data_IF_118893935897
#
_entry.id   IF_118893935897
#
_cell.length_a   1.000
_cell.length_b   1.000
_cell.length_c   1.000
_cell.angle_alpha   90.00
_cell.angle_beta   90.00
_cell.angle_gamma   90.00
#
_symmetry.space_group_name_H-M   'P 1'
#
loop_
_entity.id
_entity.type
_entity.pdbx_description
1 polymer ?
#
# COMPACT_ATOMS: atom_id res chain seq x y z
N UNK A 1 -5.35 20.49 22.52
CA UNK A 1 -5.98 19.29 22.73
C UNK A 1 -5.94 18.09 21.77
N UNK A 2 -6.40 17.90 20.70
CA UNK A 2 -6.36 16.50 19.87
C UNK A 2 -4.72 16.22 19.52
N UNK A 3 -4.10 16.48 19.21
CA UNK A 3 -2.29 16.29 19.67
C UNK A 3 -1.94 14.91 20.81
N UNK A 4 -2.50 15.80 21.96
CA UNK A 4 -2.50 15.14 23.01
C UNK A 4 -3.22 13.38 23.12
N UNK A 5 -4.66 14.09 22.77
CA UNK A 5 -5.76 12.50 22.30
C UNK A 5 -5.00 11.20 21.92
N UNK A 6 -4.22 11.75 20.82
CA UNK A 6 -3.99 10.83 19.61
C UNK A 6 -2.13 10.17 20.40
N UNK A 7 -1.50 11.16 20.90
CA UNK A 7 -0.14 10.37 21.36
C UNK A 7 -0.79 9.33 22.38
N UNK A 8 -1.38 9.40 23.70
CA UNK A 8 -2.19 8.40 24.39
C UNK A 8 -2.62 7.42 23.32
N UNK A 9 -3.75 7.59 22.35
CA UNK A 9 -4.36 6.61 21.83
C UNK A 9 -3.04 6.06 21.02
N UNK A 10 -2.03 6.69 20.09
CA UNK A 10 -0.96 5.98 19.68
C UNK A 10 -0.35 4.87 20.74
N UNK A 11 -0.11 5.07 22.16
CA UNK A 11 0.62 3.87 22.78
C UNK A 11 -0.43 2.79 22.65
N UNK A 12 -1.64 2.58 23.01
CA UNK A 12 -2.48 1.40 22.95
C UNK A 12 -2.60 1.13 21.17
N UNK A 13 -2.75 2.27 19.92
CA UNK A 13 -2.32 1.25 19.23
C UNK A 13 -0.80 0.42 18.88
N UNK A 14 -0.21 0.73 19.41
CA UNK A 14 1.03 0.00 18.83
C UNK A 14 1.34 -1.10 19.79
N UNK A 15 0.66 -1.16 20.76
CA UNK A 15 0.52 -2.55 21.78
C UNK A 15 -0.60 -3.52 20.89
N UNK A 16 -1.83 -2.69 20.76
CA UNK A 16 -3.01 -3.98 20.31
C UNK A 16 -3.27 -4.12 19.05
N UNK A 17 -2.60 -3.06 17.79
CA UNK A 17 -2.31 -3.11 16.23
C UNK A 17 -1.44 -4.64 16.17
N UNK A 18 -2.13 -5.64 15.34
CA UNK A 18 -1.37 -6.63 14.59
C UNK A 18 -0.03 -5.89 13.89
N UNK A 19 1.19 -6.64 14.27
CA UNK A 19 1.89 -6.26 12.49
C UNK A 19 1.12 -5.82 11.37
N UNK A 20 0.36 -6.77 10.92
CA UNK A 20 -0.49 -6.94 9.33
C UNK A 20 -0.88 -5.67 9.19
N UNK A 21 -1.79 -4.74 9.99
CA UNK A 21 -1.98 -3.65 10.11
C UNK A 21 -0.85 -1.97 9.82
N UNK A 22 -1.04 -1.87 9.03
CA UNK A 22 0.03 -0.59 8.56
C UNK A 22 -0.33 1.18 8.35
N UNK A 23 -1.40 0.96 8.27
CA UNK A 23 -2.41 2.20 8.14
C UNK A 23 -2.21 2.72 9.44
N UNK A 24 -1.51 4.40 8.85
CA UNK A 24 -1.21 5.28 9.94
C UNK A 24 -0.83 4.88 11.05
N UNK A 25 0.58 4.02 10.94
CA UNK A 25 1.38 3.83 12.13
C UNK A 25 2.35 4.15 11.53
N UNK A 26 3.08 5.03 12.48
CA UNK A 26 4.36 5.59 12.87
C UNK A 26 5.52 4.41 12.10
N UNK A 27 6.46 5.12 11.32
CA UNK A 27 7.23 3.93 10.37
C UNK A 27 6.89 3.14 9.98
N UNK A 28 5.64 3.05 9.30
CA UNK A 28 4.81 1.91 8.34
C UNK A 28 4.49 3.09 7.43
N UNK A 29 4.23 2.00 6.28
CA UNK A 29 3.64 2.79 5.02
C UNK A 29 3.53 1.78 3.74
N UNK A 30 2.57 2.75 2.93
CA UNK A 30 2.07 1.77 1.98
C UNK A 30 3.24 0.74 1.34
N UNK A 31 4.39 1.32 1.04
CA UNK A 31 5.76 1.09 0.65
C UNK A 31 6.06 -0.77 1.49
N UNK A 32 5.49 -0.96 2.85
CA UNK A 32 5.50 -1.98 3.72
C UNK A 32 4.80 -3.06 3.19
N UNK A 33 3.31 -3.08 2.89
CA UNK A 33 2.10 -3.72 2.47
C UNK A 33 2.17 -4.01 0.93
N UNK A 34 3.16 -3.29 0.17
CA UNK A 34 3.54 -3.71 -1.29
C UNK A 34 4.67 -4.77 -1.22
N UNK A 35 5.36 -4.52 -0.20
CA UNK A 35 7.02 -5.33 -0.37
C UNK A 35 6.22 -6.75 0.38
N UNK A 36 5.47 -6.41 1.28
CA UNK A 36 4.72 -7.92 2.04
C UNK A 36 4.06 -8.78 0.98
N UNK A 37 3.13 -8.33 0.24
CA UNK A 37 1.86 -8.89 -0.71
C UNK A 37 3.48 -9.41 -1.52
N UNK A 38 4.16 -8.43 -2.55
CA UNK A 38 4.94 -9.03 -3.51
C UNK A 38 6.36 -10.39 -3.32
N UNK A 39 6.99 -10.14 -1.89
CA UNK A 39 7.48 -11.16 -0.88
C UNK A 39 6.49 -12.84 -0.59
N UNK A 40 5.56 -12.19 -0.62
CA UNK A 40 4.56 -13.84 -0.46
C UNK A 40 4.16 -14.19 -1.63
N UNK A 41 4.27 -13.32 -3.05
CA UNK A 41 3.93 -14.01 -4.00
C UNK A 41 5.31 -14.52 -4.82
N UNK A 42 6.80 -13.99 -4.47
CA UNK A 42 7.82 -14.65 -5.00
C UNK A 42 8.24 -15.94 -4.22
N UNK A 43 7.79 -16.18 -3.13
CA UNK A 43 7.60 -17.60 -1.82
C UNK A 43 7.38 -18.40 -2.54
N UNK A 44 6.15 -18.12 -2.46
CA UNK A 44 4.52 -19.22 -3.09
C UNK A 44 4.97 -19.74 -4.66
N UNK A 45 5.81 -18.60 -5.42
CA UNK A 45 6.59 -19.17 -7.00
C UNK A 45 7.97 -19.97 -6.68
N UNK A 46 8.50 -19.23 -5.60
CA UNK A 46 9.59 -20.17 -5.37
C UNK A 46 9.70 -21.68 -4.60
N UNK A 47 8.44 -22.17 -4.46
CA UNK A 47 8.11 -23.24 -3.62
C UNK A 47 6.86 -23.64 -4.47
N UNK A 48 6.59 -23.25 -5.13
CA UNK A 48 5.35 -23.88 -6.07
C UNK A 48 4.31 -23.93 -5.70
N UNK A 49 3.95 -23.17 -4.54
CA UNK A 49 2.55 -22.79 -4.04
C UNK A 49 2.00 -22.23 -4.80
N UNK A 50 0.44 -22.43 -5.07
CA UNK A 50 -0.57 -21.19 -5.31
C UNK A 50 -1.37 -20.11 -4.14
N UNK A 51 -1.43 -19.34 -4.36
CA UNK A 51 -1.56 -18.35 -3.35
C UNK A 51 -3.35 -17.58 -3.61
N UNK A 52 -4.40 -17.46 -3.21
CA UNK A 52 -4.96 -16.45 -3.54
C UNK A 52 -5.58 -14.99 -2.77
N UNK A 53 -5.83 -14.36 -3.26
CA UNK A 53 -5.84 -12.98 -2.80
C UNK A 53 -7.31 -12.30 -2.88
N UNK A 54 -7.59 -11.86 -2.02
CA UNK A 54 -9.07 -11.07 -1.99
C UNK A 54 -8.83 -9.55 -1.51
N UNK A 55 -8.49 -8.88 -2.79
CA UNK A 55 -9.19 -7.28 -2.46
C UNK A 55 -10.11 -6.64 -2.06
N UNK A 56 -10.22 -6.41 -0.26
CA UNK A 56 -11.41 -5.82 -0.06
C UNK A 56 -11.81 -4.38 0.11
N UNK A 57 -12.65 -3.88 -0.34
CA UNK A 57 -12.89 -2.60 -0.57
C UNK A 57 -14.29 -2.04 0.19
N UNK A 58 -14.31 -1.25 1.84
CA UNK A 58 -15.83 -1.46 2.28
C UNK A 58 -16.52 0.36 1.93
N UNK A 59 -17.65 0.03 1.86
CA UNK A 59 -17.95 0.99 1.48
C UNK A 59 -18.78 2.27 2.31
N UNK A 60 -17.76 3.95 2.18
CA UNK A 60 -18.15 4.74 3.00
C UNK A 60 -17.38 4.09 4.19
N UNK A 61 -15.84 3.25 4.28
CA UNK A 61 -15.39 3.21 5.63
C UNK A 61 -15.69 4.15 6.89
N UNK A 62 -15.26 5.25 6.68
CA UNK A 62 -14.71 6.17 7.35
C UNK A 62 -16.16 6.61 8.06
N UNK A 63 -17.33 7.03 7.00
CA UNK A 63 -18.67 7.60 7.39
C UNK A 63 -19.41 6.48 7.85
N UNK A 64 -19.01 5.11 8.09
CA UNK A 64 -20.33 4.11 8.26
C UNK A 64 -19.82 3.74 10.15
N UNK A 65 -18.92 4.30 10.58
CA UNK A 65 -18.36 3.91 11.80
C UNK A 65 -19.64 4.41 12.96
N UNK A 66 -20.21 3.40 13.44
CA UNK A 66 -21.33 3.31 14.77
C UNK A 66 -20.24 4.20 15.84
N UNK A 67 -20.69 5.53 16.09
CA UNK A 67 -20.46 5.75 17.28
C UNK A 67 -20.73 4.70 19.26
N UNK A 68 -21.79 4.51 19.19
CA UNK A 68 -22.18 3.69 20.09
C UNK A 68 -21.44 2.26 20.09
N UNK A 69 -21.28 1.62 18.94
CA UNK A 69 -20.49 0.63 19.23
C UNK A 69 -18.77 0.74 19.18
N UNK A 70 -18.52 1.87 18.31
CA UNK A 70 -16.93 2.51 18.97
C UNK A 70 -16.50 2.34 20.11
N UNK A 71 -16.98 3.19 21.05
CA UNK A 71 -17.01 3.08 22.69
C UNK A 71 -17.25 1.85 23.27
N UNK A 72 -17.96 0.90 22.95
CA UNK A 72 -17.66 -0.39 23.15
C UNK A 72 -16.44 -1.45 22.75
N UNK A 73 -16.44 -1.17 21.38
CA UNK A 73 -14.79 -1.43 21.14
C UNK A 73 -13.26 -0.98 21.84
N UNK A 74 -13.40 0.36 21.77
CA UNK A 74 -12.66 1.17 22.62
C UNK A 74 -12.00 0.17 24.05
N UNK A 75 -13.33 0.16 24.57
CA UNK A 75 -13.60 -0.43 25.68
C UNK A 75 -12.85 -2.12 25.42
N UNK A 76 -13.52 -2.88 24.56
CA UNK A 76 -13.22 -4.32 24.75
C UNK A 76 -11.45 -4.41 23.72
N UNK A 77 -10.76 -3.13 23.48
CA UNK A 77 -9.62 -2.85 23.43
C UNK A 77 -8.73 -2.78 24.08
N UNK A 78 -9.04 -2.41 25.69
CA UNK A 78 -8.38 -2.14 26.75
C UNK A 78 -7.86 -0.44 26.79
N UNK A 79 -8.85 0.05 26.01
CA UNK A 79 -8.85 2.03 26.04
C UNK A 79 -9.27 2.21 27.23
N UNK A 80 -8.81 3.05 28.27
CA UNK A 80 -9.14 3.56 29.75
C UNK A 80 -10.49 4.18 29.58
N UNK A 81 -11.50 4.06 30.77
CA UNK A 81 -12.67 4.59 30.33
C UNK A 81 -12.73 6.33 30.20
N UNK A 82 -11.82 6.74 31.49
CA UNK A 82 -11.32 8.66 31.30
C UNK A 82 -11.01 8.62 29.95
N UNK A 83 -10.52 8.25 28.88
CA UNK A 83 -9.59 8.24 27.68
C UNK A 83 -11.22 8.40 26.79
N UNK A 84 -11.72 7.23 27.09
CA UNK A 84 -13.04 7.24 26.10
C UNK A 84 -14.01 7.78 26.25
N UNK A 85 -14.15 8.37 27.50
CA UNK A 85 -15.45 9.41 27.81
C UNK A 85 -14.65 10.57 27.07
N UNK A 86 -13.85 11.08 27.59
CA UNK A 86 -13.11 12.59 26.35
C UNK A 86 -13.51 12.45 25.24
N UNK A 87 -13.25 11.41 24.32
CA UNK A 87 -13.43 11.03 22.99
C UNK A 87 -14.73 10.91 22.78
N UNK A 88 -15.95 10.49 23.86
CA UNK A 88 -17.21 10.59 23.35
C UNK A 88 -18.01 12.25 23.46
N UNK A 89 -17.74 12.55 24.83
CA UNK A 89 -18.20 13.96 24.67
C UNK A 89 -17.17 14.85 23.75
N UNK A 90 -16.19 14.29 22.83
CA UNK A 90 -15.85 15.15 21.55
C UNK A 90 -16.39 14.91 20.21
N UNK A 91 -17.11 13.57 20.69
CA UNK A 91 -17.94 13.49 19.36
C UNK A 91 -20.06 13.93 19.62
N UNK A 92 -19.91 14.20 20.94
CA UNK A 92 -21.48 14.23 21.34
C UNK A 92 -21.79 15.52 20.55
N UNK A 93 -23.02 16.25 20.31
CA UNK A 93 -23.90 17.16 20.01
C UNK A 93 -23.12 17.38 18.80
N UNK A 94 -21.81 16.58 18.23
CA UNK A 94 -21.66 17.26 16.51
C UNK A 94 -23.08 17.51 15.48
N UNK A 95 -22.65 18.76 14.44
CA UNK A 95 -23.18 19.16 13.58
C UNK A 95 -22.76 19.07 12.64
N UNK A 96 -23.07 19.29 11.44
CA UNK A 96 -23.14 19.74 10.12
C UNK A 96 -23.88 20.41 9.47
N UNK A 97 -23.41 21.24 8.60
CA UNK A 97 -23.97 21.83 6.93
C UNK A 97 -23.56 22.12 5.55
N UNK A 98 -23.99 21.78 4.33
CA UNK A 98 -23.30 21.19 3.45
C UNK A 98 -23.85 22.67 2.91
N UNK A 99 -22.24 23.22 2.54
CA UNK A 99 -22.38 24.57 1.54
C UNK A 99 -22.40 23.88 -0.42
N UNK A 100 -23.59 24.57 -0.52
CA UNK A 100 -23.78 24.58 -2.11
C UNK A 100 -23.57 25.62 -2.90
N UNK A 101 -24.13 25.54 -4.36
CA UNK A 101 -23.73 26.37 -5.41
C UNK A 101 -25.26 27.20 -5.16
N UNK A 102 -26.37 27.03 -4.46
CA UNK A 102 -27.46 27.21 -4.31
C UNK A 102 -27.41 28.05 -2.51
N UNK A 103 -26.48 27.75 -1.77
CA UNK A 103 -26.63 28.45 -0.27
C UNK A 103 -26.30 27.29 0.27
N UNK A 104 -26.28 27.38 1.72
CA UNK A 104 -26.11 26.61 2.89
C UNK A 104 -27.39 25.71 3.19
N UNK A 105 -27.39 24.29 3.25
CA UNK A 105 -28.35 23.37 3.84
C UNK A 105 -28.67 23.71 6.10
N UNK A 106 -29.81 23.48 6.33
CA UNK A 106 -30.52 23.74 7.24
C UNK A 106 -28.80 22.50 8.45
N UNK A 107 -28.83 22.79 9.89
CA UNK A 107 -27.77 22.22 10.40
C UNK A 107 -28.46 20.80 10.56
N UNK A 108 -27.38 19.44 10.77
CA UNK A 108 -28.27 18.31 11.34
C UNK A 108 -27.31 17.65 11.87
N UNK A 109 -27.19 17.35 13.14
CA UNK A 109 -26.71 16.24 13.94
C UNK A 109 -25.67 14.97 13.05
N UNK A 110 -24.80 14.82 13.17
CA UNK A 110 -23.57 13.81 13.13
C UNK A 110 -23.75 12.57 14.17
N UNK A 111 -24.73 11.74 13.77
CA UNK A 111 -24.53 10.32 14.52
C UNK A 111 -23.85 8.93 14.13
N UNK A 112 -23.11 9.05 13.22
CA UNK A 112 -22.19 8.06 12.60
C UNK A 112 -21.09 8.50 11.70
N UNK A 113 -20.40 7.67 11.84
CA UNK A 113 -19.00 7.91 11.25
C UNK A 113 -17.64 8.76 11.93
N UNK A 114 -16.28 8.35 11.18
CA UNK A 114 -15.15 9.41 11.97
C UNK A 114 -14.72 10.63 10.87
N UNK A 115 -14.53 12.02 11.41
CA UNK A 115 -14.50 12.98 9.92
C UNK A 115 -12.78 12.88 9.48
N UNK A 116 -13.22 12.42 8.08
CA UNK A 116 -12.07 12.66 7.79
C UNK A 116 -10.93 14.06 7.55
N UNK A 117 -9.56 13.69 8.13
CA UNK A 117 -8.91 15.15 7.90
C UNK A 117 -8.99 15.31 9.89
N UNK A 118 -9.15 14.61 10.24
CA UNK A 118 -9.17 14.93 11.89
C UNK A 118 -7.74 13.65 12.25
N UNK A 119 -7.68 14.22 12.81
CA UNK A 119 -5.83 13.01 13.86
C UNK A 119 -6.25 12.36 14.35
N UNK A 120 -7.39 11.79 14.77
CA UNK A 120 -8.07 11.23 16.19
C UNK A 120 -8.59 9.76 14.92
N UNK A 121 -9.54 10.35 13.52
CA UNK A 121 -10.03 9.89 12.72
C UNK A 121 -9.50 8.19 12.55
N UNK A 122 -7.70 8.18 12.16
CA UNK A 122 -7.11 7.20 11.32
C UNK A 122 -7.26 5.92 12.98
N UNK A 123 -6.67 6.96 13.69
CA UNK A 123 -6.42 5.65 15.26
C UNK A 123 -7.80 4.84 15.38
N UNK A 124 -8.65 5.79 15.75
CA UNK A 124 -10.34 5.48 16.17
C UNK A 124 -11.03 4.14 14.58
N UNK A 125 -10.55 4.28 13.85
CA UNK A 125 -10.98 3.36 12.50
C UNK A 125 -9.99 2.06 12.43
N UNK A 126 -8.65 2.16 12.70
CA UNK A 126 -7.89 1.06 12.88
C UNK A 126 -8.42 0.27 14.52
N UNK A 127 -8.72 0.81 15.19
CA UNK A 127 -9.35 -0.16 16.82
C UNK A 127 -10.65 -0.46 15.65
N UNK A 128 -11.56 -0.33 15.15
CA UNK A 128 -12.73 -0.61 14.51
C UNK A 128 -12.40 -1.83 13.73
N UNK A 129 -11.47 -1.65 12.77
CA UNK A 129 -11.43 -2.49 12.10
C UNK A 129 -10.70 -4.15 12.69
N UNK A 130 -9.45 -3.67 13.26
CA UNK A 130 -9.15 -4.19 14.32
C UNK A 130 -9.96 -5.20 15.14
N UNK A 131 -11.44 -5.01 15.68
CA UNK A 131 -12.27 -5.90 16.53
C UNK A 131 -12.74 -6.75 15.46
N UNK A 132 -13.52 -6.30 14.54
CA UNK A 132 -13.65 -7.17 13.46
C UNK A 132 -12.76 -8.35 13.08
N UNK A 133 -11.65 -7.95 13.03
CA UNK A 133 -10.70 -9.41 12.49
C UNK A 133 -10.14 -9.88 13.62
N UNK A 134 -10.35 -9.46 14.96
CA UNK A 134 -10.34 -10.39 16.34
C UNK A 134 -11.41 -11.25 16.17
N UNK A 135 -12.82 -10.64 16.29
CA UNK A 135 -13.85 -11.41 15.94
C UNK A 135 -14.25 -12.64 14.98
N UNK A 136 -13.57 -12.47 13.96
CA UNK A 136 -13.51 -13.45 13.03
C UNK A 136 -12.43 -14.49 13.11
N UNK A 137 -11.87 -14.68 14.46
CA UNK A 137 -11.13 -15.80 14.70
C UNK A 137 -10.16 -16.18 14.01
N UNK A 138 -9.66 -15.42 12.83
CA UNK A 138 -8.43 -15.29 11.56
C UNK A 138 -7.28 -16.01 12.61
N UNK A 139 -6.83 -15.05 13.47
CA UNK A 139 -5.37 -15.76 13.99
C UNK A 139 -5.53 -16.87 15.17
N UNK A 140 -6.54 -17.80 15.25
CA UNK A 140 -6.99 -18.93 15.96
C UNK A 140 -7.47 -19.79 14.54
N UNK A 141 -7.69 -19.39 13.22
CA UNK A 141 -7.94 -19.99 12.25
C UNK A 141 -6.34 -20.70 11.56
N UNK A 142 -6.19 -21.95 11.21
CA UNK A 142 -5.38 -22.09 10.42
C UNK A 142 -5.39 -21.90 8.93
N UNK A 143 -6.53 -21.22 8.48
CA UNK A 143 -6.45 -20.65 7.22
C UNK A 143 -5.11 -19.30 7.47
N UNK A 144 -4.69 -19.28 6.11
CA UNK A 144 -3.68 -18.49 5.36
C UNK A 144 -2.07 -19.35 5.03
N UNK A 145 -1.41 -18.12 4.80
CA UNK A 145 0.05 -18.68 4.56
C UNK A 145 0.70 -18.78 5.87
N UNK A 146 1.57 -20.03 5.98
CA UNK A 146 2.44 -20.08 6.66
C UNK A 146 3.70 -19.74 6.09
N UNK A 147 4.46 -19.12 6.38
CA UNK A 147 5.54 -18.61 6.18
C UNK A 147 6.26 -18.60 7.68
N UNK A 148 7.45 -19.45 7.39
CA UNK A 148 8.51 -19.88 8.30
C UNK A 148 7.40 -20.18 9.96
N UNK A 149 7.35 -19.52 11.10
CA UNK A 149 6.60 -20.47 12.11
C UNK A 149 5.23 -18.93 12.10
N UNK A 150 5.02 -18.35 11.01
CA UNK A 150 3.60 -17.43 11.33
C UNK A 150 2.52 -17.48 9.74
N UNK A 151 1.96 -17.65 10.66
CA UNK A 151 0.80 -18.01 9.64
C UNK A 151 -0.13 -16.36 8.96
N UNK A 152 0.00 -16.09 7.98
CA UNK A 152 -0.57 -14.98 8.01
C UNK A 152 -1.74 -15.22 6.43
N UNK A 153 -3.14 -14.71 7.31
CA UNK A 153 -4.48 -14.59 6.62
C UNK A 153 -4.87 -13.14 6.11
N UNK A 154 -3.94 -12.57 6.08
CA UNK A 154 -4.71 -11.12 5.86
C UNK A 154 -3.09 -10.07 6.22
N UNK A 155 -3.56 -8.76 5.17
CA UNK A 155 -2.62 -7.48 5.13
C UNK A 155 -3.43 -6.38 5.24
N UNK A 156 -3.54 -5.43 6.15
CA UNK A 156 -4.70 -4.61 6.13
C UNK A 156 -3.22 -2.54 6.25
N UNK A 157 -4.37 -1.55 5.08
CA UNK A 157 -3.92 -0.63 5.05
C UNK A 157 -4.84 0.27 5.05
N UNK A 158 -5.12 0.52 6.83
CA UNK A 158 -6.41 1.50 7.14
C UNK A 158 -7.74 0.65 6.89
N UNK A 159 -8.81 1.02 5.58
CA UNK A 159 -10.01 0.41 5.01
C UNK A 159 -9.25 -0.93 3.95
N UNK A 160 -7.82 -1.04 3.19
CA UNK A 160 -7.59 -1.28 2.14
C UNK A 160 -7.11 -2.96 3.08
N UNK A 161 -8.02 -3.77 2.96
CA UNK A 161 -7.88 -5.62 3.48
C UNK A 161 -7.81 -6.40 2.18
N UNK A 162 -6.81 -7.33 2.41
CA UNK A 162 -5.99 -7.87 1.74
C UNK A 162 -6.49 -9.20 2.63
N UNK A 163 -7.04 -10.38 2.03
CA UNK A 163 -7.17 -11.81 2.79
C UNK A 163 -6.14 -12.42 1.71
N UNK A 164 -5.75 -13.72 2.02
CA UNK A 164 -5.17 -14.71 1.71
C UNK A 164 -5.18 -16.16 2.25
N UNK A 165 -5.06 -16.88 1.00
CA UNK A 165 -5.27 -18.23 1.49
C UNK A 165 -4.55 -19.26 0.31
N UNK A 166 -4.26 -20.45 0.84
CA UNK A 166 -4.10 -21.85 0.06
C UNK A 166 -4.54 -22.29 -1.02
N UNK A 167 -5.69 -22.15 -0.64
CA UNK A 167 -6.95 -22.42 -1.19
C UNK A 167 -8.29 -21.56 -1.58
N UNK A 168 -9.33 -21.84 -2.71
CA UNK A 168 -10.39 -21.19 -3.02
C UNK A 168 -11.46 -21.25 -1.80
N UNK A 169 -11.69 -21.95 -1.20
CA UNK A 169 -12.60 -22.48 -0.35
C UNK A 169 -12.69 -21.90 0.90
N UNK A 170 -10.62 -21.96 1.36
CA UNK A 170 -10.06 -21.18 2.42
C UNK A 170 -10.14 -19.78 2.06
N UNK A 171 -9.74 -19.42 1.12
CA UNK A 171 -10.31 -17.46 0.90
C UNK A 171 -11.57 -17.15 0.92
N UNK A 172 -12.76 -17.99 0.43
CA UNK A 172 -14.09 -18.17 0.18
C UNK A 172 -14.89 -18.04 1.98
N UNK A 173 -14.60 -18.87 2.58
CA UNK A 173 -14.69 -18.95 4.33
C UNK A 173 -14.01 -17.72 4.96
N UNK A 174 -12.76 -17.43 4.52
CA UNK A 174 -12.44 -16.09 5.12
C UNK A 174 -13.18 -15.14 4.85
N UNK A 175 -13.43 -14.41 3.73
CA UNK A 175 -13.99 -13.75 2.87
C UNK A 175 -15.77 -13.25 3.72
N UNK A 176 -16.08 -14.85 3.97
CA UNK A 176 -17.66 -14.64 4.25
C UNK A 176 -17.89 -14.62 5.62
N UNK A 177 -17.24 -14.68 6.54
CA UNK A 177 -17.00 -14.67 8.36
C UNK A 177 -16.33 -12.74 8.35
N UNK A 178 -15.55 -12.29 7.69
CA UNK A 178 -15.19 -10.83 7.46
C UNK A 178 -15.99 -10.19 7.12
N UNK A 179 -17.04 -10.19 6.29
CA UNK A 179 -18.48 -9.81 5.96
C UNK A 179 -19.35 -9.74 7.05
N UNK A 180 -19.55 -11.00 7.55
CA UNK A 180 -20.73 -10.97 8.49
C UNK A 180 -20.08 -9.95 10.20
N UNK A 181 -19.29 -10.44 10.45
CA UNK A 181 -18.17 -9.70 11.33
C UNK A 181 -18.27 -8.36 11.13
N UNK A 182 -17.84 -7.68 9.45
CA UNK A 182 -17.85 -6.46 9.22
C UNK A 182 -19.66 -5.68 9.68
N UNK A 183 -20.45 -6.84 9.32
CA UNK A 183 -21.95 -6.00 8.85
C UNK A 183 -22.46 -5.56 10.92
N UNK A 184 -22.11 -6.75 11.70
CA UNK A 184 -22.50 -6.86 12.51
C UNK A 184 -22.18 -5.57 13.58
N UNK A 185 -21.04 -4.72 12.83
CA UNK A 185 -20.85 -3.61 13.38
C UNK A 185 -21.00 -1.91 12.72
N UNK A 186 -21.87 -2.74 11.40
CA UNK A 186 -22.26 -1.65 10.53
C UNK A 186 -21.54 -1.52 9.28
N UNK A 187 -20.25 -1.98 8.78
CA UNK A 187 -19.37 -1.63 7.80
C UNK A 187 -20.26 -2.87 6.81
N UNK A 188 -20.29 -2.18 5.63
CA UNK A 188 -20.32 -3.13 4.26
C UNK A 188 -19.43 -3.02 3.51
N UNK A 189 -19.25 -4.31 3.01
CA UNK A 189 -18.18 -5.00 2.14
C UNK A 189 -19.17 -4.09 0.83
N UNK A 190 -17.87 -3.60 0.17
CA UNK A 190 -18.10 -3.17 -1.22
C UNK A 190 -18.01 -4.07 -2.66
N UNK A 191 -19.20 -5.56 -2.50
CA UNK A 191 -19.18 -6.80 -3.54
C UNK A 191 -18.18 -5.91 -4.88
N UNK A 192 -18.81 -4.99 -5.43
CA UNK A 192 -18.72 -4.88 -7.20
C UNK A 192 -17.21 -4.60 -7.23
N UNK A 193 -16.72 -3.98 -6.26
CA UNK A 193 -15.09 -3.75 -5.96
C UNK A 193 -14.35 -4.40 -5.47
N UNK A 194 -14.57 -5.53 -4.57
CA UNK A 194 -13.89 -6.77 -4.68
C UNK A 194 -13.40 -7.20 -5.55
N UNK A 195 -11.89 -8.02 -5.45
CA UNK A 195 -11.13 -8.28 -6.54
C UNK A 195 -10.37 -9.59 -6.24
N UNK A 196 -10.53 -10.56 -7.09
CA UNK A 196 -9.73 -11.55 -6.56
C UNK A 196 -8.23 -11.73 -7.40
N UNK A 197 -7.31 -12.70 -6.88
CA UNK A 197 -6.34 -12.55 -7.94
C UNK A 197 -5.47 -14.01 -7.40
N UNK A 198 -5.38 -15.04 -8.74
CA UNK A 198 -3.98 -16.00 -8.09
C UNK A 198 -3.42 -15.88 -8.41
N UNK A 199 -2.38 -16.82 -7.53
CA UNK A 199 -0.72 -17.34 -8.86
C UNK A 199 -0.63 -18.74 -9.09
N UNK A 200 -2.36 -19.55 -9.46
CA UNK A 200 -2.34 -20.88 -9.86
C UNK A 200 -3.70 -20.39 -10.30
N UNK A 201 -4.26 -22.12 -11.73
CA UNK A 201 -5.52 -21.57 -11.67
C UNK A 201 -6.48 -20.81 -10.47
N UNK A 202 -7.91 -20.32 -11.12
CA UNK A 202 -8.81 -19.37 -10.40
C UNK A 202 -10.29 -19.78 -11.20
N UNK A 203 -11.17 -20.31 -10.49
CA UNK A 203 -12.61 -20.76 -10.89
C UNK A 203 -13.20 -19.30 -10.62
N UNK A 204 -14.60 -19.32 -11.42
CA UNK A 204 -15.83 -18.07 -11.40
C UNK A 204 -16.01 -17.85 -10.01
N UNK A 205 -15.92 -17.10 -9.10
CA UNK A 205 -16.14 -16.50 -7.62
C UNK A 205 -17.45 -15.68 -7.61
N UNK A 206 -18.11 -15.82 -6.86
CA UNK A 206 -19.77 -15.76 -6.57
C UNK A 206 -19.53 -15.20 -4.79
N UNK A 207 -20.36 -14.56 -4.71
CA UNK A 207 -20.46 -13.70 -3.44
C UNK A 207 -22.13 -13.30 -3.36
N UNK A 208 -23.13 -13.71 -2.95
CA UNK A 208 -23.94 -13.32 -2.48
C UNK A 208 -24.83 -13.70 -3.83
N UNK A 209 -24.45 -14.41 -4.60
CA UNK A 209 -25.14 -14.62 -6.25
C UNK A 209 -24.55 -13.78 -7.21
N UNK A 210 -23.11 -12.75 -6.62
CA UNK A 210 -22.90 -11.69 -7.84
C UNK A 210 -21.76 -11.94 -7.64
N UNK A 211 -21.28 -12.13 -9.25
CA UNK A 211 -19.82 -12.53 -9.54
C UNK A 211 -19.02 -11.32 -9.36
N UNK A 212 -17.76 -12.19 -8.47
CA UNK A 212 -16.49 -11.43 -8.38
C UNK A 212 -15.70 -11.34 -9.30
N UNK A 213 -15.43 -10.29 -10.09
CA UNK A 213 -14.07 -10.19 -10.91
C UNK A 213 -12.76 -11.01 -10.59
N UNK A 214 -12.00 -11.86 -11.53
CA UNK A 214 -10.96 -12.59 -11.27
C UNK A 214 -9.84 -11.65 -12.17
N UNK A 215 -9.31 -11.33 -11.60
CA UNK A 215 -7.39 -10.45 -12.45
C UNK A 215 -6.47 -11.01 -12.59
N UNK A 216 -5.84 -11.10 -13.57
CA UNK A 216 -4.47 -11.55 -13.54
C UNK A 216 -3.33 -10.41 -13.07
N UNK A 217 -3.96 -9.38 -12.63
CA UNK A 217 -3.22 -7.77 -12.45
C UNK A 217 -4.12 -6.91 -11.95
N UNK A 218 -3.66 -6.20 -10.43
CA UNK A 218 -4.45 -5.48 -9.54
C UNK A 218 -3.30 -4.02 -9.34
N UNK A 219 -3.74 -2.72 -9.37
CA UNK A 219 -3.53 -1.44 -8.27
C UNK A 219 -3.84 -1.87 -6.76
N UNK A 220 -2.37 -2.20 -6.11
CA UNK A 220 -2.54 -2.70 -4.99
C UNK A 220 -2.18 -1.31 -4.40
N UNK A 221 -2.71 -0.42 -3.00
CA UNK A 221 -1.97 0.87 -2.78
C UNK A 221 -0.90 1.73 -4.04
N UNK A 222 -1.57 1.82 -5.12
CA UNK A 222 -1.18 2.84 -6.06
C UNK A 222 0.12 2.20 -6.90
N UNK A 223 0.17 0.95 -6.82
CA UNK A 223 1.38 0.16 -7.75
C UNK A 223 0.79 -0.83 -8.14
N UNK A 224 0.77 -1.24 -9.42
CA UNK A 224 0.69 -2.20 -10.13
C UNK A 224 1.41 -3.89 -9.93
N UNK A 225 0.33 -4.70 -9.51
CA UNK A 225 0.75 -6.32 -8.75
C UNK A 225 0.25 -6.97 -9.98
N UNK A 226 1.30 -8.23 -10.17
CA UNK A 226 0.35 -9.03 -11.26
C UNK A 226 1.10 -10.73 -11.10
N UNK A 227 0.19 -11.43 -11.15
CA UNK A 227 -0.43 -12.84 -10.47
C UNK A 227 1.08 -13.49 -10.74
N UNK A 228 2.11 -13.69 -12.24
CA UNK A 228 3.29 -13.66 -12.05
C UNK A 228 4.52 -13.48 -11.46
N UNK A 229 4.22 -12.26 -10.83
CA UNK A 229 5.21 -11.62 -9.99
C UNK A 229 6.22 -10.91 -10.91
N UNK A 230 5.66 -9.64 -11.77
CA UNK A 230 6.49 -9.12 -12.81
C UNK A 230 6.75 -8.06 -12.77
N UNK A 231 7.37 -6.96 -12.39
CA UNK A 231 7.82 -5.76 -12.48
C UNK A 231 8.00 -5.20 -13.25
N UNK A 232 8.35 -5.43 -14.47
CA UNK A 232 8.36 -5.13 -15.80
C UNK A 232 7.02 -4.16 -16.19
N UNK A 233 5.84 -4.29 -16.16
CA UNK A 233 4.37 -3.95 -16.15
C UNK A 233 4.74 -2.38 -15.47
N UNK A 234 4.51 -2.51 -13.72
CA UNK A 234 5.05 -1.42 -12.94
C UNK A 234 6.00 -0.63 -13.38
N UNK A 235 6.85 -0.81 -13.37
CA UNK A 235 8.46 0.09 -13.99
C UNK A 235 7.83 0.63 -15.38
N UNK A 236 7.32 0.46 -16.10
CA UNK A 236 6.72 0.94 -17.49
C UNK A 236 5.42 1.76 -17.43
N UNK A 237 4.73 1.21 -16.49
CA UNK A 237 3.66 2.38 -15.78
C UNK A 237 4.05 3.36 -15.16
N UNK A 238 4.90 3.49 -14.24
CA UNK A 238 5.82 4.34 -13.37
C UNK A 238 6.52 5.00 -14.63
N UNK A 239 6.89 4.33 -15.20
CA UNK A 239 8.44 5.56 -16.48
C UNK A 239 6.97 6.41 -17.52
N UNK A 240 6.08 5.70 -17.72
CA UNK A 240 4.76 6.61 -18.27
C UNK A 240 4.31 7.79 -17.65
N UNK A 241 4.08 7.24 -16.75
CA UNK A 241 3.58 8.47 -15.22
C UNK A 241 4.38 9.55 -15.41
N UNK A 242 5.76 9.15 -14.88
CA UNK A 242 6.91 10.35 -14.83
C UNK A 242 6.74 10.96 -16.05
N UNK A 243 6.81 10.65 -17.61
CA UNK A 243 6.52 11.48 -18.40
C UNK A 243 5.78 12.29 -18.58
N UNK A 244 4.81 11.73 -18.43
CA UNK A 244 3.05 12.63 -17.92
C UNK A 244 3.43 13.75 -17.23
N UNK A 245 4.21 13.53 -16.30
CA UNK A 245 4.04 14.71 -15.21
C UNK A 245 5.25 15.75 -15.73
N UNK A 246 6.56 14.99 -16.31
CA UNK A 246 7.33 16.15 -16.99
C UNK A 246 6.82 16.65 -18.26
N UNK A 247 5.96 16.45 -19.21
CA UNK A 247 5.35 17.32 -20.11
C UNK A 247 4.47 18.09 -19.59
N UNK A 248 3.51 17.84 -18.04
CA UNK A 248 2.84 19.22 -17.49
C UNK A 248 3.41 20.11 -17.30
N UNK A 249 4.74 19.75 -16.43
CA UNK A 249 6.12 21.24 -16.30
C UNK A 249 6.61 21.63 -17.06
N UNK A 250 6.58 21.22 -18.46
CA UNK A 250 6.55 22.19 -19.91
C UNK A 250 6.63 23.42 -19.78
N UNK A 251 5.61 24.24 -19.35
CA UNK A 251 5.28 25.49 -19.25
C UNK A 251 6.45 26.29 -18.12
N UNK A 252 6.85 25.50 -17.16
CA UNK A 252 7.75 26.18 -16.12
C UNK A 252 8.88 26.29 -16.70
N UNK A 253 9.86 24.75 -17.85
CA UNK A 253 10.52 24.59 -17.91
C UNK A 253 10.76 25.91 -19.49
N UNK A 254 10.23 26.38 -20.20
CA UNK A 254 9.63 27.23 -21.10
C UNK A 254 10.22 28.51 -20.77
N UNK A 255 9.82 28.89 -19.27
CA UNK A 255 10.59 30.15 -18.63
C UNK A 255 11.90 30.32 -18.73
N UNK A 256 12.08 31.79 -18.97
CA UNK A 256 13.46 32.15 -18.91
C UNK A 256 13.79 32.48 -17.74
N UNK A 257 13.02 33.26 -16.56
CA UNK A 257 13.31 33.17 -15.30
C UNK A 257 14.14 32.39 -14.34
N UNK A 258 14.10 30.68 -14.59
CA UNK A 258 14.45 29.31 -14.02
C UNK A 258 16.16 29.33 -14.59
N UNK A 259 16.51 28.97 -14.05
CA UNK A 259 18.19 28.62 -13.96
C UNK A 259 18.21 26.82 -13.90
N UNK A 260 18.51 26.70 -14.72
CA UNK A 260 19.32 25.06 -15.40
C UNK A 260 18.94 24.19 -13.71
N UNK A 261 19.92 24.48 -13.00
CA UNK A 261 19.70 23.93 -11.79
C UNK A 261 18.72 23.86 -10.80
N UNK A 262 17.87 24.41 -11.12
CA UNK A 262 16.19 24.79 -10.40
C UNK A 262 15.68 23.75 -10.91
N UNK A 263 15.53 23.49 -12.35
CA UNK A 263 15.05 22.89 -13.23
C UNK A 263 15.10 21.14 -12.86
N UNK A 264 16.38 20.79 -12.99
CA UNK A 264 17.15 19.80 -12.44
C UNK A 264 16.48 19.71 -10.75
N UNK A 265 16.62 20.63 -9.77
CA UNK A 265 15.79 19.71 -9.01
C UNK A 265 14.45 19.80 -9.11
N UNK A 266 13.51 20.66 -10.12
CA UNK A 266 11.84 20.49 -10.10
C UNK A 266 12.00 18.93 -10.54
N UNK A 267 12.27 18.34 -11.69
CA UNK A 267 12.44 17.18 -12.06
C UNK A 267 12.81 16.03 -11.18
N UNK A 268 13.92 16.56 -9.98
CA UNK A 268 13.99 15.72 -9.15
C UNK A 268 13.13 15.22 -8.32
N UNK A 269 12.50 16.34 -7.60
CA UNK A 269 11.70 16.77 -6.56
C UNK A 269 10.31 16.10 -6.87
N UNK A 270 9.83 15.86 -8.42
CA UNK A 270 8.29 16.05 -8.62
C UNK A 270 8.09 14.87 -10.21
N UNK A 271 9.15 14.66 -10.94
CA UNK A 271 9.09 13.45 -11.64
C UNK A 271 9.53 12.28 -10.92
N UNK A 272 11.31 12.29 -10.23
CA UNK A 272 11.60 11.30 -9.76
C UNK A 272 10.76 9.82 -8.72
N UNK A 273 10.60 11.03 -7.45
CA UNK A 273 9.26 10.48 -7.03
C UNK A 273 8.18 9.39 -7.37
N UNK A 274 7.86 10.17 -8.40
CA UNK A 274 6.10 9.03 -9.07
C UNK A 274 7.17 8.05 -10.00
N UNK A 275 8.37 7.93 -10.74
CA UNK A 275 8.73 7.25 -11.26
C UNK A 275 9.25 6.21 -10.32
N UNK A 276 9.89 6.29 -9.25
CA UNK A 276 10.24 5.45 -7.74
C UNK A 276 9.78 5.29 -6.78
N UNK A 277 7.94 5.31 -6.99
CA UNK A 277 6.90 5.11 -5.93
C UNK A 277 6.41 3.36 -6.36
N UNK A 278 6.80 2.50 -4.75
CA UNK A 278 7.14 1.68 -4.80
C UNK A 278 8.34 0.34 -5.04
N UNK A 279 8.99 1.20 -5.72
CA UNK A 279 10.76 0.70 -6.25
C UNK A 279 10.91 0.34 -4.94
N UNK A 280 11.13 -0.10 -3.40
CA UNK A 280 11.44 -0.42 -2.44
C UNK A 280 11.07 -2.22 -3.10
N UNK A 281 10.31 -2.89 -3.48
CA UNK A 281 10.11 -3.92 -3.58
C UNK A 281 10.14 -4.82 -5.02
N UNK A 282 10.86 -4.04 -5.58
CA UNK A 282 11.21 -4.13 -7.32
C UNK A 282 12.23 -4.97 -7.37
N UNK A 283 12.36 -6.11 -8.15
CA UNK A 283 13.49 -6.91 -8.73
C UNK A 283 13.96 -6.08 -9.85
N UNK A 284 14.94 -5.50 -10.31
CA UNK A 284 15.40 -4.45 -11.34
C UNK A 284 16.06 -5.70 -12.27
N UNK A 285 15.91 -5.68 -13.37
CA UNK A 285 16.79 -6.39 -14.56
C UNK A 285 17.15 -6.09 -15.38
N UNK A 286 18.63 -6.34 -16.28
CA UNK A 286 19.28 -5.55 -17.00
C UNK A 286 18.25 -5.12 -17.94
N UNK A 287 17.50 -5.44 -18.31
CA UNK A 287 16.61 -4.70 -19.03
C UNK A 287 15.61 -3.50 -18.74
N UNK A 288 15.26 -3.74 -17.43
CA UNK A 288 14.31 -2.96 -16.72
C UNK A 288 15.43 -0.98 -16.65
N UNK A 289 16.71 -1.71 -15.77
CA UNK A 289 17.67 -1.18 -15.68
C UNK A 289 18.16 -0.04 -17.11
N UNK A 290 18.36 -0.62 -18.35
CA UNK A 290 17.88 0.29 -19.80
C UNK A 290 17.44 1.27 -19.96
N UNK A 291 15.76 1.06 -19.52
CA UNK A 291 14.72 1.57 -19.63
C UNK A 291 14.80 2.47 -18.79
N UNK A 292 15.55 2.38 -17.44
CA UNK A 292 15.12 3.45 -16.51
C UNK A 292 16.42 4.69 -16.71
N UNK A 293 17.31 4.24 -17.01
CA UNK A 293 18.05 5.19 -17.98
C UNK A 293 18.16 5.65 -19.01
N UNK A 294 17.47 5.03 -19.80
CA UNK A 294 16.57 5.78 -21.17
C UNK A 294 15.88 7.22 -20.83
N UNK A 295 14.75 7.01 -19.88
CA UNK A 295 13.72 7.63 -19.40
C UNK A 295 14.78 8.74 -18.66
N UNK A 296 15.72 8.52 -17.76
CA UNK A 296 16.28 9.69 -17.26
C UNK A 296 17.06 10.38 -18.13
N UNK A 297 17.47 10.03 -19.57
CA UNK A 297 18.36 10.73 -20.50
C UNK A 297 17.67 11.25 -20.97
N UNK A 298 16.18 11.02 -21.41
CA UNK A 298 14.95 11.87 -21.87
C UNK A 298 14.61 12.57 -21.10
N UNK A 299 14.63 12.56 -20.18
CA UNK A 299 14.29 13.89 -19.12
C UNK A 299 15.28 14.99 -19.32
N UNK A 300 16.79 14.48 -18.77
CA UNK A 300 17.67 15.86 -19.33
C UNK A 300 17.61 16.03 -20.65
N UNK A 301 17.52 15.38 -21.93
CA UNK A 301 17.36 16.13 -23.09
C UNK A 301 16.33 17.11 -23.23
N UNK A 302 15.30 16.84 -22.56
CA UNK A 302 14.19 17.45 -22.93
C UNK A 302 14.22 18.87 -21.84
N UNK A 303 14.87 18.96 -20.74
CA UNK A 303 15.36 20.19 -20.11
C UNK A 303 16.27 20.89 -21.46
N UNK A 304 17.67 20.07 -21.43
CA UNK A 304 18.26 21.15 -22.50
C UNK A 304 17.71 21.39 -23.89
N UNK A 305 16.55 21.19 -24.05
CA UNK A 305 16.02 21.20 -25.28
C UNK A 305 17.05 20.48 -26.69
N UNK A 306 17.58 19.42 -26.13
CA UNK A 306 18.59 19.16 -27.24
C UNK A 306 17.83 17.59 -27.60
N UNK A 307 17.72 17.64 -29.47
CA UNK A 307 16.81 16.65 -30.29
C UNK A 307 17.59 15.59 -30.26
N UNK A 308 17.33 14.90 -30.60
CA UNK A 308 17.78 13.11 -30.77
C UNK A 308 18.74 14.14 -32.62
N UNK A 309 18.19 14.16 -32.93
CA UNK A 309 18.87 15.20 -34.38
C UNK A 309 19.94 15.76 -34.25
N UNK A 310 20.53 16.56 -32.96
CA UNK A 310 21.20 17.25 -32.53
C UNK A 310 22.70 16.47 -32.50
N UNK A 311 23.00 15.05 -32.67
CA UNK A 311 23.71 14.03 -32.54
C UNK A 311 24.71 14.49 -31.21
N UNK A 312 24.28 14.94 -29.91
CA UNK A 312 24.95 15.08 -28.76
C UNK A 312 25.10 13.56 -28.34
N UNK A 313 26.27 13.37 -27.89
CA UNK A 313 26.58 12.15 -26.70
C UNK A 313 26.03 11.98 -25.49
N UNK A 314 25.60 11.04 -25.11
CA UNK A 314 24.77 10.70 -23.64
C UNK A 314 25.43 11.79 -22.83
N UNK A 315 26.77 11.24 -22.56
CA UNK A 315 28.03 11.90 -22.04
C UNK A 315 28.00 13.09 -21.58
N UNK A 316 28.03 14.24 -22.94
CA UNK A 316 27.81 15.45 -22.76
C UNK A 316 27.07 16.33 -22.45
N UNK A 317 25.33 15.52 -22.31
CA UNK A 317 24.04 16.00 -21.80
C UNK A 317 24.33 15.48 -20.41
N UNK A 318 24.76 14.90 -19.22
CA UNK A 318 25.24 14.34 -18.27
C UNK A 318 26.20 15.53 -18.08
N UNK A 319 27.26 15.90 -17.82
CA UNK A 319 28.21 16.81 -17.87
C UNK A 319 27.39 17.82 -17.53
N UNK A 320 26.77 18.68 -18.57
CA UNK A 320 26.31 19.36 -18.60
C UNK A 320 25.09 20.03 -17.66
N UNK A 321 24.25 18.80 -17.31
CA UNK A 321 23.08 18.32 -16.25
C UNK A 321 24.54 18.15 -14.95
N UNK A 322 24.97 17.99 -14.93
CA UNK A 322 25.67 17.35 -13.37
C UNK A 322 25.09 17.03 -12.53
N UNK A 323 23.83 15.70 -12.51
CA UNK A 323 22.77 15.45 -11.76
C UNK A 323 23.42 14.43 -10.40
N UNK A 324 24.36 14.58 -10.66
CA UNK A 324 25.20 13.98 -9.13
C UNK A 324 24.29 12.63 -9.01
N UNK A 325 23.88 11.93 -8.64
CA UNK A 325 23.13 10.69 -8.37
C UNK A 325 22.59 10.56 -9.54
N UNK A 326 22.65 9.10 -10.11
CA UNK A 326 21.61 8.34 -11.32
C UNK A 326 20.23 8.18 -10.82
N UNK A 327 19.23 8.18 -11.73
CA UNK A 327 17.87 7.33 -11.42
C UNK A 327 18.38 6.25 -10.46
N UNK A 328 18.80 5.18 -11.33
CA UNK A 328 19.21 4.37 -11.21
C UNK A 328 20.22 3.85 -9.71
N UNK A 329 21.27 4.41 -9.69
CA UNK A 329 22.35 4.79 -8.14
C UNK A 329 20.76 5.34 -7.24
N UNK A 330 20.35 6.35 -7.46
CA UNK A 330 18.96 7.07 -6.08
C UNK A 330 17.86 5.66 -6.19
N UNK A 331 17.87 4.67 -6.65
CA UNK A 331 16.95 3.90 -6.59
C UNK A 331 17.41 2.60 -5.74
N UNK A 332 18.56 2.20 -5.80
CA UNK A 332 19.69 1.50 -5.34
C UNK A 332 19.85 2.08 -3.70
N UNK A 333 20.68 2.91 -3.68
CA UNK A 333 20.39 3.70 -2.12
C UNK A 333 19.31 4.07 -1.51
N UNK A 334 18.22 4.18 -2.13
CA UNK A 334 17.38 4.07 -1.45
C UNK A 334 16.44 2.66 -0.56
N UNK A 335 16.86 1.58 -1.70
CA UNK A 335 16.77 0.66 -1.20
C UNK A 335 17.43 -0.48 -0.63
N UNK A 336 18.85 0.17 -0.41
CA UNK A 336 19.93 -0.59 0.75
C UNK A 336 19.11 0.45 2.45
N UNK A 337 18.87 1.90 2.10
CA UNK A 337 18.05 2.57 3.28
C UNK A 337 17.10 1.68 3.76
N UNK A 338 15.98 1.30 2.90
CA UNK A 338 15.04 0.69 3.38
C UNK A 338 15.31 -0.80 4.50
N UNK A 339 16.56 -1.30 3.48
CA UNK A 339 16.58 -2.87 4.03
C UNK A 339 17.35 -3.00 5.63
N UNK A 340 18.26 -2.21 5.38
CA UNK A 340 19.00 -1.94 6.72
C UNK A 340 18.25 -1.53 7.74
N UNK A 341 17.74 -1.00 7.94
CA UNK A 341 16.57 -0.53 9.06
C UNK A 341 15.59 -1.85 9.43
N UNK A 342 15.36 -2.56 8.26
CA UNK A 342 14.23 -3.77 8.31
C UNK A 342 14.86 -4.61 9.17
N UNK A 343 16.50 -4.90 9.06
CA UNK A 343 17.08 -6.02 9.00
C UNK A 343 17.77 -5.81 10.66
N UNK A 344 17.24 -4.83 11.23
CA UNK A 344 17.24 -4.59 12.46
C UNK A 344 16.57 -4.56 13.54
N UNK A 345 14.95 -4.64 12.78
CA UNK A 345 14.22 -4.93 13.35
C UNK A 345 14.17 -6.12 14.26
N UNK A 346 13.74 -6.83 15.57
CA UNK A 346 13.60 -7.91 15.57
C UNK A 346 12.15 -8.20 15.36
N UNK A 347 12.38 -9.80 14.85
CA UNK A 347 10.62 -9.93 14.69
C UNK A 347 9.71 -9.74 14.02
N UNK A 348 10.20 -9.00 12.97
CA UNK A 348 9.38 -8.26 12.38
C UNK A 348 8.21 -8.41 11.14
N UNK A 349 7.22 -8.61 10.76
CA UNK A 349 6.32 -9.42 9.37
C UNK A 349 6.90 -9.23 8.26
N UNK A 350 7.77 -7.77 8.27
CA UNK A 350 8.50 -7.87 7.01
C UNK A 350 10.23 -8.92 6.47
N UNK A 351 10.56 -8.60 7.97
CA UNK A 351 11.84 -9.59 7.75
C UNK A 351 11.17 -11.09 7.88
N UNK A 352 10.44 -11.42 8.33
CA UNK A 352 10.08 -12.87 8.53
C UNK A 352 9.09 -13.15 6.82
N UNK A 353 8.37 -12.42 6.18
CA UNK A 353 8.16 -12.43 4.52
C UNK A 353 9.17 -12.68 4.10
N UNK A 354 10.61 -11.81 3.96
CA UNK A 354 11.82 -11.46 3.21
C UNK A 354 12.76 -12.88 3.12
N UNK A 355 12.59 -13.30 4.05
CA UNK A 355 13.60 -14.55 4.66
C UNK A 355 13.11 -15.54 5.26
N UNK A 356 11.87 -15.84 5.33
CA UNK A 356 11.23 -16.83 5.59
C UNK A 356 11.08 -17.96 4.58
N UNK A 357 10.96 -19.20 5.07
CA UNK A 357 10.52 -20.24 3.66
C UNK A 357 8.92 -20.62 3.93
N UNK A 358 8.60 -21.24 3.05
CA UNK A 358 7.48 -21.46 2.76
C UNK A 358 7.67 -23.13 2.86
N UNK A 359 6.67 -24.16 3.44
CA UNK A 359 7.15 -25.41 3.84
C UNK A 359 6.43 -25.92 2.09
N UNK A 360 7.66 -26.94 2.09
CA UNK A 360 7.37 -27.21 0.69
C UNK A 360 8.35 -27.81 0.12
N UNK A 361 8.79 -28.20 -1.26
CA UNK A 361 9.92 -28.23 -2.19
C UNK A 361 10.12 -27.48 -3.14
N UNK A 362 11.27 -26.45 -2.80
CA UNK A 362 11.53 -26.07 -3.67
C UNK A 362 11.91 -25.89 -5.05
N UNK A 363 11.62 -25.21 -6.12
CA UNK A 363 11.75 -25.24 -7.70
C UNK A 363 13.25 -26.03 -8.42
N UNK A 364 13.22 -26.66 -8.85
CA UNK A 364 14.55 -27.20 -9.67
C UNK A 364 14.97 -26.40 -10.83
N UNK A 365 16.05 -25.83 -10.92
CA UNK A 365 16.70 -25.36 -12.09
C UNK A 365 16.40 -23.90 -11.77
N UNK A 366 16.80 -22.84 -12.95
CA UNK A 366 17.62 -21.45 -13.06
C UNK A 366 16.36 -20.54 -12.48
N UNK A 367 16.18 -20.35 -11.47
CA UNK A 367 14.88 -19.56 -10.96
C UNK A 367 15.16 -18.01 -11.22
N UNK A 368 13.81 -17.06 -11.24
CA UNK A 368 13.80 -15.77 -11.95
C UNK A 368 15.09 -15.03 -10.74
N UNK A 369 15.45 -13.93 -10.61
CA UNK A 369 16.05 -13.45 -9.74
C UNK A 369 15.28 -12.80 -8.93
N UNK A 370 15.52 -13.06 -7.28
CA UNK A 370 14.88 -12.33 -6.06
C UNK A 370 15.14 -11.41 -5.60
N UNK A 371 14.43 -10.67 -4.92
CA UNK A 371 14.51 -9.48 -4.51
C UNK A 371 15.20 -9.11 -3.58
N UNK A 372 16.78 -10.00 -2.83
CA UNK A 372 17.89 -9.91 -2.33
C UNK A 372 19.01 -10.37 -3.39
N UNK A 373 18.67 -10.99 -4.76
CA UNK A 373 19.60 -10.88 -5.28
C UNK A 373 20.14 -9.52 -6.19
N UNK A 374 19.17 -8.35 -6.14
CA UNK A 374 19.16 -7.22 -6.48
C UNK A 374 19.80 -6.53 -5.56
N UNK A 375 20.47 -6.94 -3.99
CA UNK A 375 21.01 -5.87 -3.41
C UNK A 375 22.85 -6.41 -3.13
N UNK A 376 23.08 -7.51 -4.15
CA UNK A 376 24.80 -7.66 -4.45
C UNK A 376 25.47 -7.19 -5.78
N UNK A 377 24.57 -6.83 -6.87
CA UNK A 377 24.67 -6.21 -7.80
C UNK A 377 25.15 -4.65 -7.94
#
# INVERSE_FOLDING_TARGET
MLKILQARLQQYMNRELPDVQAGFRKGRGTRDQIANILWIMEKAREFQKNIYFCFIDYAKAFDCVDHTKLWKILKEMGIPDHLTGLLRNLFAGQEATVRTGHGTTDWFQIGKGVRQGCILSPCLFNFYVENIMRNTGLEEAQAGIKIARRNISNLKYADDTTLMAESEEELNSLLMQVKEESEKVGLKLNIQKIKIMATGPITSWQIDRATVETLADFIFLGSKITADVDYSHEIKRRLLLGRKVMTNLDSIFKSRDITLPTEVRLVKAMVFPVVMYGRESWTVTKAERRRINVFELWCWRRLLRAPWTAKRSNQSILREISPGDSLEGLMLKLKLQYFGPLMRRVDSLEKTLMLGEIGGRRKRGRQRMRWLDGLTY
#
